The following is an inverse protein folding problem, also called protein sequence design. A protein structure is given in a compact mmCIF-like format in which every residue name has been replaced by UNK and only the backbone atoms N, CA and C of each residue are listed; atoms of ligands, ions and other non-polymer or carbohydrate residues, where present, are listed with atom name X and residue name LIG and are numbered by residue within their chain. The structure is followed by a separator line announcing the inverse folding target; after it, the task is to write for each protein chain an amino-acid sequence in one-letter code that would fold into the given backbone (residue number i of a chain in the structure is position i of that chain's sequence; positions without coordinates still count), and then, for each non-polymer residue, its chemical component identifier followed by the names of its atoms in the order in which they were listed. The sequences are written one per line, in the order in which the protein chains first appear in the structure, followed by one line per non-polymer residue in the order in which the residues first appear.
data_IF_672904653980
#
_entry.id   IF_672904653980
#
_cell.length_a   1.000
_cell.length_b   1.000
_cell.length_c   1.000
_cell.angle_alpha   90.00
_cell.angle_beta   90.00
_cell.angle_gamma   90.00
#
_symmetry.space_group_name_H-M   'P 1'
#
loop_
_entity.id
_entity.type
_entity.pdbx_description
1 polymer ?
#
# COMPACT_ATOMS: atom_id res chain seq x y z
N UNK A 1 -1.75 -6.72 -19.92
CA UNK A 1 -0.86 -6.55 -18.55
C UNK A 1 -1.21 -5.32 -17.98
N UNK A 2 -1.52 -5.40 -16.94
CA UNK A 2 -1.89 -4.99 -15.50
C UNK A 2 -0.60 -3.86 -14.68
N UNK A 3 -1.01 -2.78 -14.91
CA UNK A 3 -0.16 -1.30 -14.12
C UNK A 3 -1.03 -0.92 -13.47
N UNK A 4 0.06 -0.07 -12.84
CA UNK A 4 -0.65 0.68 -11.64
C UNK A 4 -0.15 2.03 -11.86
N UNK A 5 -0.96 3.41 -12.26
CA UNK A 5 -0.43 4.38 -12.14
C UNK A 5 0.10 5.04 -10.59
N UNK A 6 1.21 5.97 -10.60
CA UNK A 6 2.14 6.23 -10.05
C UNK A 6 1.72 7.61 -10.13
N UNK A 7 1.03 8.27 -10.50
CA UNK A 7 0.31 10.16 -10.50
C UNK A 7 -0.70 10.02 -11.54
N UNK A 8 -1.47 11.27 -11.03
CA UNK A 8 -2.50 11.10 -12.57
C UNK A 8 -2.66 11.84 -13.48
N UNK A 9 -2.91 10.82 -14.52
CA UNK A 9 -2.90 10.37 -16.17
C UNK A 9 -4.20 10.84 -16.64
N UNK A 10 -3.77 11.90 -17.36
CA UNK A 10 -5.36 12.07 -18.78
C UNK A 10 -4.97 11.42 -19.80
N UNK A 11 -6.37 10.33 -19.75
CA UNK A 11 -6.26 9.03 -20.63
C UNK A 11 -6.95 9.78 -21.99
N UNK A 12 -6.72 9.70 -23.11
CA UNK A 12 -7.23 9.98 -24.41
C UNK A 12 -8.63 8.77 -24.66
N UNK A 13 -9.59 9.18 -24.19
CA UNK A 13 -10.33 7.90 -24.62
C UNK A 13 -11.68 8.19 -25.59
N UNK A 14 -12.18 7.01 -26.14
CA UNK A 14 -13.68 7.32 -27.61
C UNK A 14 -14.58 8.25 -26.99
N UNK A 15 -14.74 8.54 -25.62
CA UNK A 15 -15.54 9.17 -25.18
C UNK A 15 -15.13 10.63 -24.62
N UNK A 16 -13.55 11.18 -24.95
CA UNK A 16 -12.92 12.01 -24.59
C UNK A 16 -11.99 11.78 -23.79
N UNK A 17 -11.31 13.01 -23.57
CA UNK A 17 -10.22 12.80 -22.07
C UNK A 17 -11.02 12.47 -20.85
N UNK A 18 -10.18 12.06 -20.51
CA UNK A 18 -10.70 11.25 -19.25
C UNK A 18 -9.51 11.37 -18.28
N UNK A 19 -9.34 12.05 -16.58
CA UNK A 19 -8.45 11.91 -15.63
C UNK A 19 -8.50 10.72 -14.70
N UNK A 20 -7.57 9.66 -15.14
CA UNK A 20 -7.19 8.53 -14.43
C UNK A 20 -6.23 8.56 -12.77
N UNK A 21 -6.89 8.64 -11.62
CA UNK A 21 -6.21 9.18 -10.44
C UNK A 21 -4.78 7.97 -10.50
N UNK A 22 -3.77 8.71 -9.37
CA UNK A 22 -2.56 7.92 -8.70
C UNK A 22 -3.63 6.28 -8.16
N UNK A 23 -2.45 5.61 -8.34
CA UNK A 23 -3.13 4.21 -7.49
C UNK A 23 -4.04 3.34 -8.22
N UNK A 24 -4.22 3.93 -9.49
CA UNK A 24 -5.43 3.28 -10.02
C UNK A 24 -4.93 2.23 -11.09
N UNK A 25 -5.36 0.68 -10.86
CA UNK A 25 -4.94 -0.28 -11.66
C UNK A 25 -5.96 -0.07 -13.38
N UNK A 26 -4.87 -0.57 -14.06
CA UNK A 26 -5.45 -0.72 -15.68
C UNK A 26 -5.13 -1.68 -16.44
N UNK A 27 -5.57 -2.99 -17.13
CA UNK A 27 -5.08 -3.41 -18.15
C UNK A 27 -5.23 -3.04 -19.46
N UNK A 28 -4.17 -3.26 -19.59
CA UNK A 28 -3.48 -2.65 -21.12
C UNK A 28 -2.59 -3.83 -21.89
N UNK A 29 -2.96 -3.14 -23.17
CA UNK A 29 -2.13 -3.59 -24.02
C UNK A 29 -0.06 -3.84 -23.56
N UNK A 30 0.84 -4.72 -24.17
CA UNK A 30 1.90 -4.90 -23.08
C UNK A 30 2.49 -3.66 -23.99
N UNK A 31 2.68 -3.31 -24.95
CA UNK A 31 2.96 -1.93 -25.47
C UNK A 31 3.15 -0.76 -25.29
N UNK A 32 1.32 -0.42 -24.81
CA UNK A 32 1.50 0.39 -24.14
C UNK A 32 1.38 0.70 -22.29
N UNK A 33 1.51 -0.30 -21.61
CA UNK A 33 1.72 -0.25 -20.43
C UNK A 33 3.53 -0.27 -20.32
N UNK A 34 3.93 -1.68 -21.49
CA UNK A 34 5.41 -0.60 -21.17
C UNK A 34 6.31 0.48 -21.03
N UNK A 35 5.15 1.47 -22.65
CA UNK A 35 5.10 2.80 -22.74
C UNK A 35 5.05 3.77 -21.39
N UNK A 36 4.13 3.49 -20.71
CA UNK A 36 3.70 4.27 -19.38
C UNK A 36 5.03 3.88 -18.44
N UNK A 37 5.39 2.50 -18.07
CA UNK A 37 6.49 1.96 -17.44
C UNK A 37 7.72 2.87 -17.72
N UNK A 38 7.99 2.76 -18.91
CA UNK A 38 9.36 3.65 -19.58
C UNK A 38 9.16 5.39 -18.94
N UNK A 39 7.62 5.74 -19.35
CA UNK A 39 7.82 7.56 -19.26
C UNK A 39 7.64 7.45 -17.27
N UNK A 40 7.89 6.58 -16.57
CA UNK A 40 7.61 6.36 -14.64
C UNK A 40 5.91 6.83 -14.80
N UNK A 41 5.37 7.02 -15.62
CA UNK A 41 4.07 6.84 -15.01
C UNK A 41 3.12 5.69 -14.51
N UNK A 42 3.51 4.51 -14.56
CA UNK A 42 2.88 3.44 -14.28
C UNK A 42 3.93 2.43 -13.75
N UNK A 43 3.54 1.34 -13.05
CA UNK A 43 4.44 0.11 -12.69
C UNK A 43 3.50 -0.99 -12.41
N UNK A 44 3.95 -1.99 -13.19
CA UNK A 44 4.00 -3.28 -12.89
C UNK A 44 2.72 -3.33 -11.32
N UNK A 45 1.55 -3.73 -11.78
CA UNK A 45 0.42 -3.82 -10.87
C UNK A 45 0.87 -5.27 -9.73
N UNK A 46 1.73 -6.25 -10.29
CA UNK A 46 1.88 -7.58 -9.51
C UNK A 46 3.37 -7.43 -9.09
N UNK A 47 3.70 -6.65 -8.72
CA UNK A 47 4.71 -6.41 -7.81
C UNK A 47 5.23 -6.79 -6.81
N UNK A 48 5.88 -7.77 -6.12
CA UNK A 48 5.71 -8.24 -4.58
C UNK A 48 5.92 -7.04 -3.52
N UNK A 49 4.43 -7.13 -2.91
CA UNK A 49 4.96 -6.31 -1.12
C UNK A 49 5.81 -6.15 -0.32
N UNK A 50 5.77 -5.02 0.61
CA UNK A 50 6.79 -5.93 1.64
C UNK A 50 6.08 -6.47 2.47
N UNK A 51 6.91 -7.47 3.36
CA UNK A 51 6.19 -8.43 4.17
C UNK A 51 6.89 -8.60 5.30
N UNK A 52 6.96 -9.24 6.17
CA UNK A 52 7.72 -10.18 7.44
C UNK A 52 7.95 -10.97 7.60
N UNK A 53 9.43 -11.66 7.73
CA UNK A 53 9.78 -12.94 7.81
C UNK A 53 9.45 -13.89 8.91
N UNK A 54 10.08 -14.50 8.66
CA UNK A 54 9.60 -15.81 10.24
C UNK A 54 10.34 -15.23 11.59
N UNK A 55 11.07 -14.41 11.51
CA UNK A 55 12.09 -13.84 12.26
C UNK A 55 10.73 -12.62 12.70
N UNK A 56 9.60 -12.14 12.08
CA UNK A 56 9.59 -10.71 12.41
C UNK A 56 9.83 -9.86 11.53
N UNK A 57 11.10 -9.74 10.74
CA UNK A 57 11.50 -8.55 10.17
C UNK A 57 11.31 -8.20 9.19
N UNK A 58 10.81 -6.76 9.08
CA UNK A 58 10.68 -6.13 7.70
C UNK A 58 11.25 -6.49 6.60
N UNK A 59 10.81 -7.54 5.68
CA UNK A 59 11.72 -7.02 4.67
C UNK A 59 11.02 -6.16 3.31
N UNK A 60 11.76 -5.72 2.72
CA UNK A 60 11.15 -4.79 1.35
C UNK A 60 12.06 -5.25 0.09
N UNK A 61 11.25 -5.98 -0.92
CA UNK A 61 11.65 -6.43 -1.92
C UNK A 61 12.58 -4.88 -2.98
N UNK A 62 13.55 -5.57 -3.45
CA UNK A 62 14.31 -4.51 -4.37
C UNK A 62 13.05 -4.23 -5.68
N UNK A 63 12.45 -4.79 -6.16
CA UNK A 63 11.51 -5.12 -7.04
C UNK A 63 10.16 -4.88 -6.44
N UNK A 64 10.16 -4.26 -5.34
CA UNK A 64 8.71 -3.83 -4.98
C UNK A 64 8.03 -2.53 -5.76
N UNK A 65 7.00 -2.07 -5.48
CA UNK A 65 6.17 -0.73 -5.90
C UNK A 65 7.43 0.44 -5.44
N UNK A 66 7.40 1.03 -6.10
CA UNK A 66 8.40 2.16 -6.22
C UNK A 66 7.80 3.41 -4.10
N UNK A 67 6.63 3.18 -4.16
CA UNK A 67 5.80 4.09 -3.43
C UNK A 67 6.75 3.46 -1.48
N UNK A 68 7.42 1.96 -1.82
CA UNK A 68 7.51 1.25 -0.53
C UNK A 68 9.20 1.47 -0.55
N UNK A 69 10.32 2.12 -1.60
CA UNK A 69 11.45 2.46 -1.50
C UNK A 69 11.91 3.40 -1.05
N UNK A 70 12.03 3.25 0.15
CA UNK A 70 12.66 4.33 1.17
C UNK A 70 13.75 5.04 0.84
N UNK A 71 14.72 4.41 0.21
CA UNK A 71 15.80 4.64 -0.12
C UNK A 71 15.88 4.97 -1.27
N UNK A 72 14.82 5.12 -2.29
CA UNK A 72 14.48 6.27 -3.65
C UNK A 72 13.37 7.11 -3.44
N UNK A 73 13.09 7.84 -2.31
CA UNK A 73 12.05 8.67 -1.81
C UNK A 73 10.73 8.16 -1.68
N UNK A 74 10.64 6.69 -1.61
CA UNK A 74 9.31 6.16 -0.79
C UNK A 74 8.85 6.52 0.44
N UNK A 75 8.11 5.66 1.07
CA UNK A 75 7.68 5.96 2.59
C UNK A 75 8.37 5.47 3.20
N UNK A 76 8.19 5.77 4.63
CA UNK A 76 9.54 5.09 5.71
C UNK A 76 8.85 3.49 5.98
N UNK A 77 10.42 3.14 6.34
CA UNK A 77 10.00 1.68 6.64
C UNK A 77 8.82 1.52 7.84
N UNK A 78 8.87 2.54 9.00
CA UNK A 78 8.18 2.65 9.79
C UNK A 78 6.72 2.75 9.00
N UNK A 79 6.45 4.02 8.17
CA UNK A 79 5.04 3.49 7.45
C UNK A 79 4.38 2.37 6.94
N UNK A 80 5.61 1.65 6.74
CA UNK A 80 5.19 0.28 5.86
C UNK A 80 5.15 -0.94 6.93
N UNK A 81 5.73 -0.69 8.09
CA UNK A 81 4.86 -1.46 9.09
C UNK A 81 3.69 -1.45 10.04
N UNK A 82 3.62 0.47 9.72
CA UNK A 82 2.14 0.51 10.10
C UNK A 82 0.99 0.22 9.54
N UNK A 83 1.28 0.00 7.71
CA UNK A 83 0.08 -0.51 7.23
C UNK A 83 -0.14 -1.77 7.27
N UNK A 84 1.48 -2.85 7.84
CA UNK A 84 1.00 -4.13 7.29
C UNK A 84 0.65 -4.29 8.56
N UNK A 85 0.56 -3.56 9.70
CA UNK A 85 -0.20 -3.74 11.03
C UNK A 85 -2.07 -3.24 11.13
N UNK A 86 -2.03 -2.03 10.24
CA UNK A 86 -3.29 -1.54 10.07
C UNK A 86 -4.16 -2.89 9.19
N UNK A 87 -3.72 -3.33 7.84
CA UNK A 87 -3.93 -4.62 7.02
C UNK A 87 -4.33 -5.64 8.21
N UNK A 88 -3.44 -6.06 8.52
CA UNK A 88 -3.56 -7.56 9.27
C UNK A 88 -5.08 -7.05 11.08
N UNK A 89 -4.59 -5.75 11.17
CA UNK A 89 -5.55 -5.59 12.29
C UNK A 89 -7.27 -5.79 11.53
N UNK A 90 -7.33 -4.90 10.32
CA UNK A 90 -8.32 -5.40 9.53
C UNK A 90 -8.80 -6.62 9.11
N UNK A 91 -7.94 -7.31 8.75
CA UNK A 91 -8.34 -9.28 8.49
C UNK A 91 -9.11 -10.03 9.88
N UNK A 92 -7.68 -9.51 11.13
CA UNK A 92 -8.51 -10.04 11.96
C UNK A 92 -9.94 -9.65 12.74
N UNK A 93 -10.24 -8.06 12.60
CA UNK A 93 -11.69 -7.98 12.83
C UNK A 93 -12.24 -7.97 11.90
N UNK A 94 -12.51 -8.41 10.55
CA UNK A 94 -13.59 -8.18 9.84
C UNK A 94 -13.72 -9.55 9.03
N UNK A 95 -12.74 -9.66 8.78
CA UNK A 95 -12.29 -11.65 8.47
C UNK A 95 -12.45 -12.44 9.36
N UNK A 96 -11.77 -12.33 10.48
CA UNK A 96 -11.69 -13.03 11.59
C UNK A 96 -12.75 -13.04 12.61
N UNK A 97 -13.60 -12.20 12.87
CA UNK A 97 -14.10 -11.77 13.41
C UNK A 97 -13.96 -11.55 15.42
N UNK A 98 -12.94 -10.63 15.51
CA UNK A 98 -12.21 -10.54 16.62
C UNK A 98 -12.39 -9.26 17.09
N UNK A 99 -12.86 -8.82 18.19
CA UNK A 99 -12.79 -7.12 18.54
C UNK A 99 -11.89 -6.38 17.98
N UNK A 100 -12.17 -5.01 17.73
CA UNK A 100 -11.07 -4.50 17.06
C UNK A 100 -9.99 -4.14 17.73
N UNK A 101 -9.99 -4.46 19.20
CA UNK A 101 -8.92 -3.85 20.23
C UNK A 101 -7.91 -5.57 20.64
N UNK A 102 -8.48 -6.10 20.13
CA UNK A 102 -7.82 -7.68 20.33
C UNK A 102 -7.29 -7.67 19.16
N UNK A 103 -7.82 -7.26 18.01
CA UNK A 103 -6.93 -7.44 16.48
C UNK A 103 -5.97 -6.61 16.70
N UNK A 104 -6.19 -5.95 16.54
CA UNK A 104 -5.26 -4.35 17.08
C UNK A 104 -3.88 -4.90 17.63
N UNK A 105 -4.26 -5.63 19.10
CA UNK A 105 -2.95 -6.32 19.82
C UNK A 105 -2.46 -7.47 19.40
N UNK A 106 -3.12 -8.42 18.88
CA UNK A 106 -2.47 -9.12 17.72
C UNK A 106 -1.80 -8.87 16.61
N UNK A 107 -2.49 -7.90 15.97
CA UNK A 107 -1.46 -7.32 15.08
C UNK A 107 -0.04 -7.13 15.64
N UNK A 108 -0.08 -5.95 16.21
CA UNK A 108 1.32 -5.19 16.96
C UNK A 108 1.80 -6.67 17.06
N UNK A 109 1.49 -7.34 17.85
CA UNK A 109 2.79 -8.46 18.33
C UNK A 109 3.20 -9.31 17.20
N UNK A 110 2.45 -9.13 16.25
CA UNK A 110 3.20 -10.10 14.85
C UNK A 110 4.06 -9.14 15.05
N UNK A 111 3.68 -7.30 14.03
CA UNK A 111 4.43 -6.44 13.25
C UNK A 111 5.16 -5.96 14.08
N UNK A 112 5.46 -6.15 15.41
CA UNK A 112 6.17 -5.26 16.63
C UNK A 112 5.66 -3.72 16.45
N UNK A 113 5.27 -3.10 15.52
CA UNK A 113 4.54 -1.66 15.66
C UNK A 113 3.53 -1.74 16.82
N UNK A 114 3.74 -0.66 17.32
CA UNK A 114 2.95 -0.08 18.60
C UNK A 114 2.28 1.31 18.37
N UNK A 115 1.12 1.26 17.79
CA UNK A 115 0.34 2.70 17.42
C UNK A 115 0.40 3.20 18.71
N UNK A 116 0.34 4.95 18.61
CA UNK A 116 0.76 5.66 19.87
C UNK A 116 -0.75 5.47 20.43
N UNK A 117 -0.98 5.63 21.66
CA UNK A 117 -2.20 5.75 22.43
C UNK A 117 -2.64 6.73 21.98
N UNK A 118 -4.21 6.75 21.26
CA UNK A 118 -4.59 7.76 20.56
C UNK A 118 -5.39 8.45 21.80
N UNK A 119 -4.98 9.65 21.99
CA UNK A 119 -5.84 11.06 22.75
C UNK A 119 -6.57 10.82 22.50
N UNK A 120 -7.58 10.03 23.83
CA UNK A 120 -8.82 10.58 24.08
C UNK A 120 -8.82 12.39 24.01
N UNK A 121 -9.23 12.58 22.71
CA UNK A 121 -9.93 13.92 22.93
C UNK A 121 -11.72 14.04 24.12
N UNK A 122 -10.97 14.09 25.44
CA UNK A 122 -11.70 13.87 26.63
C UNK A 122 -12.83 15.16 26.22
N UNK A 123 -14.31 14.43 26.02
CA UNK A 123 -15.18 15.30 25.90
C UNK A 123 -15.09 16.45 27.10
N UNK A 124 -15.43 17.94 26.35
CA UNK A 124 -15.32 18.92 27.14
C UNK A 124 -16.68 19.12 28.02
N UNK A 125 -16.86 19.20 29.35
CA UNK A 125 -18.01 19.63 30.09
C UNK A 125 -18.63 20.86 29.78
#
# INVERSE_FOLDING_TARGET
MKITLLKDFEAKTTEGPRLLPAGRELDLAEEKARALIAAGIAEPADLPRPYLDRAGELVIPLNCPARFKWWAGGQSALDTLRELFEERAAIMEFDGGLPRDEAERRAAEITGYHPQPRKTKDTDP
#
